data_IF_428712141770
#
_entry.id   IF_428712141770
#
_cell.length_a   1.000
_cell.length_b   1.000
_cell.length_c   1.000
_cell.angle_alpha   90.00
_cell.angle_beta   90.00
_cell.angle_gamma   90.00
#
_symmetry.space_group_name_H-M   'P 1'
#
loop_
_entity.id
_entity.type
_entity.pdbx_description
1 polymer ?
#
# COMPACT_ATOMS: atom_id res chain seq x y z
N UNK A 1 -18.32 13.32 -4.81
CA UNK A 1 -16.83 13.44 -4.41
C UNK A 1 -16.45 12.37 -4.49
N UNK A 2 -14.60 12.47 -4.86
CA UNK A 2 -13.77 11.23 -4.90
C UNK A 2 -13.22 10.68 -4.01
N UNK A 3 -13.13 11.49 -3.10
CA UNK A 3 -12.84 11.19 -1.69
C UNK A 3 -13.75 9.87 -1.30
N UNK A 4 -12.81 8.30 -1.58
CA UNK A 4 -13.23 7.08 -0.47
C UNK A 4 -12.48 6.72 0.77
N UNK A 5 -13.01 5.64 1.40
CA UNK A 5 -12.74 5.19 2.08
C UNK A 5 -12.18 3.77 1.49
N UNK A 6 -10.94 3.86 2.31
CA UNK A 6 -10.33 2.51 1.84
C UNK A 6 -10.77 1.17 2.03
N UNK A 7 -12.20 0.97 3.11
CA UNK A 7 -12.97 -0.10 3.13
C UNK A 7 -14.12 -0.13 1.86
N UNK A 8 -14.64 1.16 1.39
CA UNK A 8 -15.50 1.00 0.58
C UNK A 8 -15.16 0.73 -0.83
N UNK A 9 -13.92 0.92 -0.92
CA UNK A 9 -12.91 0.09 -2.73
C UNK A 9 -12.57 -1.28 -1.93
N UNK A 10 -11.96 -1.66 -1.13
CA UNK A 10 -11.43 -2.95 -0.76
C UNK A 10 -12.97 -4.15 -0.91
N UNK A 11 -14.04 -3.60 -0.20
CA UNK A 11 -15.17 -4.12 -0.28
C UNK A 11 -15.69 -4.49 -1.40
N UNK A 12 -15.63 -3.39 -3.14
CA UNK A 12 -15.97 -3.48 -3.96
C UNK A 12 -14.93 -4.44 -4.89
N UNK A 13 -13.74 -4.23 -4.41
CA UNK A 13 -12.48 -5.42 -5.01
C UNK A 13 -12.88 -6.61 -4.69
N UNK A 14 -13.46 -6.93 -3.54
CA UNK A 14 -13.84 -8.02 -2.78
C UNK A 14 -15.24 -8.80 -3.47
N UNK A 15 -16.41 -7.99 -3.48
CA UNK A 15 -17.27 -8.36 -4.47
C UNK A 15 -17.07 -8.87 -6.15
N UNK A 16 -15.98 -7.79 -6.36
CA UNK A 16 -15.32 -7.86 -7.97
C UNK A 16 -14.11 -8.44 -8.52
N UNK A 17 -13.64 -9.13 -7.43
CA UNK A 17 -12.16 -10.20 -7.42
C UNK A 17 -11.39 -9.62 -7.86
N UNK A 18 -11.42 -8.25 -7.97
CA UNK A 18 -9.67 -7.52 -8.55
C UNK A 18 -9.20 -6.98 -7.71
N UNK A 19 -7.88 -6.78 -7.66
CA UNK A 19 -6.99 -5.72 -7.19
C UNK A 19 -6.77 -4.15 -7.15
N UNK A 20 -6.81 -3.74 -6.00
CA UNK A 20 -6.62 -2.12 -5.92
C UNK A 20 -5.19 -2.19 -5.48
N UNK A 21 -4.82 -0.53 -6.24
CA UNK A 21 -2.67 -0.58 -6.09
C UNK A 21 -3.29 0.61 -5.32
N UNK A 22 -2.23 0.60 -3.99
CA UNK A 22 -1.66 1.30 -3.14
C UNK A 22 -0.56 1.95 -4.02
N UNK A 23 -0.32 3.10 -4.00
CA UNK A 23 0.95 4.01 -4.64
C UNK A 23 1.32 4.61 -3.36
N UNK A 24 2.67 4.16 -2.86
CA UNK A 24 3.07 5.22 -1.94
C UNK A 24 3.60 6.53 -2.42
N UNK A 25 3.77 7.75 -1.85
CA UNK A 25 3.65 9.50 -2.54
C UNK A 25 4.80 10.24 -1.35
N UNK A 26 5.65 11.00 -1.94
CA UNK A 26 6.19 11.67 -0.68
C UNK A 26 6.26 13.34 -1.45
N UNK A 27 6.06 13.48 -2.60
CA UNK A 27 5.87 14.83 -3.25
C UNK A 27 4.30 14.75 -4.45
N UNK A 28 4.39 15.77 -4.44
CA UNK A 28 3.39 16.29 -5.59
C UNK A 28 3.40 15.90 -7.05
N UNK A 29 4.46 15.82 -7.05
CA UNK A 29 4.82 14.87 -8.93
C UNK A 29 4.31 13.40 -8.88
N UNK A 30 4.47 12.50 -7.81
CA UNK A 30 4.19 11.43 -7.45
C UNK A 30 2.32 11.47 -7.54
N UNK A 31 2.35 11.96 -6.71
CA UNK A 31 0.86 12.02 -6.73
C UNK A 31 -0.09 12.54 -7.68
N UNK A 32 0.56 13.79 -8.33
CA UNK A 32 -0.11 13.95 -9.89
C UNK A 32 0.14 12.51 -11.00
N UNK A 33 1.25 12.53 -11.02
CA UNK A 33 1.35 11.08 -11.77
C UNK A 33 0.19 10.02 -11.36
N UNK A 34 0.09 9.48 -10.36
CA UNK A 34 -0.75 8.38 -9.99
C UNK A 34 -1.68 8.59 -9.81
N UNK A 35 -2.73 9.73 -9.64
CA UNK A 35 -4.29 9.91 -10.21
C UNK A 35 -4.31 10.47 -11.60
N UNK A 36 -3.40 11.00 -12.53
CA UNK A 36 -3.77 11.12 -13.64
C UNK A 36 -3.32 9.40 -14.53
N UNK A 37 -2.99 8.37 -13.75
CA UNK A 37 -2.60 7.22 -14.11
C UNK A 37 -4.55 6.39 -13.89
N UNK A 38 -5.03 7.21 -12.50
CA UNK A 38 -6.10 6.03 -12.68
C UNK A 38 -7.56 6.76 -13.34
N UNK A 39 -7.29 7.87 -13.49
CA UNK A 39 -7.83 9.07 -14.40
C UNK A 39 -8.01 8.22 -15.74
N UNK A 40 -7.24 8.12 -15.89
CA UNK A 40 -6.76 7.53 -18.02
C UNK A 40 -7.30 6.08 -18.12
N UNK A 41 -7.40 5.21 -16.70
CA UNK A 41 -7.58 3.99 -16.67
C UNK A 41 -9.04 3.85 -16.10
N UNK A 42 -9.62 4.98 -15.82
CA UNK A 42 -10.76 4.80 -14.75
C UNK A 42 -11.12 3.40 -13.95
N UNK A 43 -10.15 4.02 -13.08
CA UNK A 43 -9.49 2.76 -11.98
C UNK A 43 -9.50 3.36 -10.51
N UNK A 44 -10.28 2.65 -10.06
CA UNK A 44 -10.06 3.14 -8.21
C UNK A 44 -8.60 3.21 -8.02
N UNK A 45 -8.42 3.63 -6.94
CA UNK A 45 -6.68 3.74 -6.16
C UNK A 45 -6.40 3.93 -5.11
N UNK A 46 -5.65 3.99 -4.54
CA UNK A 46 -5.11 4.11 -2.94
C UNK A 46 -3.96 5.03 -3.46
N UNK A 47 -3.97 6.22 -2.63
CA UNK A 47 -2.68 7.08 -2.10
C UNK A 47 -2.55 7.30 -0.85
N UNK A 48 -1.01 7.21 -0.94
CA UNK A 48 -0.84 7.44 0.67
C UNK A 48 1.09 7.73 0.81
N UNK A 49 1.11 7.83 2.05
CA UNK A 49 2.89 7.54 2.39
C UNK A 49 3.16 6.64 3.66
N UNK A 50 4.49 5.78 3.07
CA UNK A 50 5.03 5.44 4.67
C UNK A 50 5.69 6.62 5.50
N UNK A 51 5.60 6.03 6.55
CA UNK A 51 6.18 7.27 7.88
C UNK A 51 7.92 6.59 7.80
N UNK A 52 8.60 6.06 7.07
CA UNK A 52 9.86 5.88 6.60
C UNK A 52 10.07 7.30 5.40
N UNK A 53 9.18 7.68 4.76
CA UNK A 53 9.52 8.55 3.38
C UNK A 53 9.18 9.68 3.97
N UNK A 54 8.25 9.91 5.02
CA UNK A 54 8.47 11.65 5.43
C UNK A 54 9.90 12.28 5.67
N UNK A 55 11.07 11.67 6.06
CA UNK A 55 11.81 12.66 5.92
C UNK A 55 12.72 13.12 4.24
N UNK A 56 11.95 12.65 3.53
CA UNK A 56 11.85 13.17 1.54
C UNK A 56 10.74 14.04 1.22
N UNK A 57 9.23 14.16 2.33
CA UNK A 57 8.46 15.44 1.90
C UNK A 57 8.03 15.09 3.43
N UNK A 58 7.90 16.53 4.18
CA UNK A 58 7.40 16.23 5.46
C UNK A 58 5.55 16.21 5.63
N UNK A 59 5.19 15.30 6.57
CA UNK A 59 3.84 15.26 6.47
C UNK A 59 2.73 16.43 6.33
N UNK A 60 3.06 17.51 7.22
CA UNK A 60 2.25 18.47 7.13
C UNK A 60 2.25 19.20 5.64
N UNK A 61 3.00 19.11 4.92
CA UNK A 61 3.52 19.56 3.50
C UNK A 61 2.50 18.75 2.69
N UNK A 62 2.61 17.13 2.39
CA UNK A 62 2.38 16.42 1.66
C UNK A 62 0.68 15.59 1.77
N UNK A 63 0.39 16.05 3.21
CA UNK A 63 -1.10 15.21 3.42
C UNK A 63 -2.27 15.71 2.80
N UNK A 64 -2.20 17.32 3.08
CA UNK A 64 -3.45 18.33 2.72
C UNK A 64 -2.89 18.08 0.94
N UNK A 65 -1.92 17.89 0.30
CA UNK A 65 -1.85 17.67 -1.39
C UNK A 65 -2.69 16.42 -1.45
N UNK A 66 -2.47 15.50 -1.27
CA UNK A 66 -2.78 14.00 -1.16
C UNK A 66 -4.31 14.35 -0.70
N UNK A 67 -4.78 14.71 0.21
CA UNK A 67 -6.47 14.75 0.46
C UNK A 67 -7.34 15.72 -0.32
N UNK A 68 -6.91 16.61 -0.74
CA UNK A 68 -6.88 17.66 -1.82
C UNK A 68 -7.16 16.84 -3.74
N UNK A 69 -6.29 16.06 -3.60
CA UNK A 69 -5.49 15.56 -4.76
C UNK A 69 -6.79 14.29 -5.06
N UNK A 70 -7.05 13.63 -4.15
CA UNK A 70 -8.15 12.88 -3.90
C UNK A 70 -9.59 13.01 -3.80
N UNK A 71 -10.03 14.74 -3.47
CA UNK A 71 -11.39 15.22 -3.60
C UNK A 71 -11.83 15.60 -5.07
N UNK A 72 -10.46 16.03 -5.90
CA UNK A 72 -10.62 16.44 -6.85
C UNK A 72 -10.69 15.75 -7.97
N UNK A 73 -10.16 14.07 -7.21
CA UNK A 73 -10.35 13.45 -8.97
C UNK A 73 -11.57 13.05 -9.41
N UNK A 74 -11.75 12.46 -10.45
CA UNK A 74 -12.61 11.79 -11.37
C UNK A 74 -13.25 10.32 -10.96
N UNK A 75 -11.97 9.68 -10.28
CA UNK A 75 -12.28 8.11 -9.84
C UNK A 75 -12.15 8.32 -8.37
N UNK A 76 -12.83 6.89 -7.75
CA UNK A 76 -12.60 6.72 -7.00
C UNK A 76 -11.16 7.02 -6.14
N UNK A 77 -10.65 7.50 -4.97
CA UNK A 77 -9.29 7.74 -4.29
C UNK A 77 -9.57 7.70 -2.92
N UNK A 78 -8.70 6.37 -2.37
CA UNK A 78 -8.61 6.34 -1.03
C UNK A 78 -7.09 7.21 -0.77
N UNK A 79 -6.87 7.47 0.88
CA UNK A 79 -5.87 8.23 1.32
C UNK A 79 -5.60 7.12 2.79
N UNK A 80 -3.99 6.70 2.62
CA UNK A 80 -3.71 5.73 3.70
C UNK A 80 -2.61 6.49 4.24
N UNK A 81 -1.81 5.61 5.24
CA UNK A 81 -0.88 6.06 6.32
C UNK A 81 -0.19 4.43 5.94
N UNK A 82 0.77 4.50 4.95
CA UNK A 82 1.71 2.54 5.29
C UNK A 82 2.75 2.97 6.21
N UNK A 83 2.82 1.55 6.86
CA UNK A 83 4.34 1.51 7.65
C UNK A 83 4.16 2.65 8.71
N UNK A 84 2.59 2.95 9.42
CA UNK A 84 2.98 3.90 11.01
C UNK A 84 4.02 3.03 11.73
N UNK A 85 4.76 3.55 12.50
CA UNK A 85 5.33 3.15 13.68
C UNK A 85 4.86 3.78 14.85
N UNK A 86 4.85 4.32 14.36
CA UNK A 86 4.99 6.10 16.12
C UNK A 86 3.46 6.07 16.19
N UNK A 87 2.94 6.24 17.42
CA UNK A 87 1.63 6.71 17.82
C UNK A 87 1.37 7.78 17.24
N UNK A 88 2.77 8.65 16.82
CA UNK A 88 2.31 10.68 16.93
C UNK A 88 1.99 10.16 15.41
N UNK A 89 2.65 10.07 14.42
CA UNK A 89 1.94 9.45 13.25
C UNK A 89 1.09 9.45 12.13
N UNK A 90 0.62 7.79 13.73
CA UNK A 90 -0.56 7.83 13.47
C UNK A 90 -1.99 8.88 13.48
N UNK A 91 -1.75 9.42 14.81
CA UNK A 91 -2.16 9.90 15.70
C UNK A 91 -2.67 11.64 14.48
N UNK A 92 -1.73 12.00 14.06
CA UNK A 92 -1.47 12.78 12.83
C UNK A 92 -1.87 12.53 11.61
N UNK A 93 -2.01 12.00 11.02
CA UNK A 93 -3.06 10.93 10.00
C UNK A 93 -4.20 11.02 10.17
N UNK A 94 -4.63 10.44 11.20
CA UNK A 94 -6.25 10.52 11.71
C UNK A 94 -6.61 12.19 11.81
N UNK A 95 -5.66 12.99 12.60
CA UNK A 95 -6.24 14.27 12.78
C UNK A 95 -6.23 15.19 10.83
N UNK A 96 -5.53 14.92 10.21
CA UNK A 96 -5.30 15.01 8.66
C UNK A 96 -6.79 14.85 7.73
N UNK A 97 -7.46 13.83 8.58
CA UNK A 97 -8.81 13.12 8.09
C UNK A 97 -8.39 12.25 6.79
N UNK A 98 -7.36 11.41 6.84
CA UNK A 98 -7.40 9.96 6.49
C UNK A 98 -8.17 8.97 6.46
N UNK A 99 -8.40 8.49 5.33
CA UNK A 99 -9.65 7.55 5.84
C UNK A 99 -9.39 6.06 6.30
N UNK A 100 -8.07 5.37 6.22
CA UNK A 100 -7.30 4.63 6.43
C UNK A 100 -6.05 4.84 6.90
N UNK A 101 -5.32 4.03 8.40
CA UNK A 101 -4.31 3.80 8.83
C UNK A 101 -3.48 2.47 8.59
N UNK A 102 -2.29 2.38 8.80
CA UNK A 102 -1.23 1.47 8.92
C UNK A 102 -0.61 1.16 10.45
N UNK A 103 -0.87 0.54 10.93
CA UNK A 103 -0.35 0.31 12.17
C UNK A 103 0.60 -1.25 11.77
N UNK A 104 2.21 -0.81 11.69
CA UNK A 104 3.20 -1.80 11.91
C UNK A 104 3.71 -2.11 12.99
N UNK A 105 3.25 -2.98 13.41
CA UNK A 105 3.09 -3.80 15.27
C UNK A 105 4.55 -4.80 14.68
N UNK A 106 4.92 -5.32 13.58
CA UNK A 106 6.10 -6.45 13.20
C UNK A 106 7.18 -5.83 13.95
N UNK A 107 7.96 -4.69 14.34
CA UNK A 107 8.77 -4.56 15.33
C UNK A 107 8.61 -4.48 16.41
N UNK A 108 7.45 -4.99 17.06
CA UNK A 108 7.33 -5.02 18.62
C UNK A 108 8.04 -5.67 18.96
N UNK A 109 8.34 -5.83 20.33
CA UNK A 109 9.10 -7.17 20.88
C UNK A 109 8.95 -7.88 20.77
N UNK A 110 6.83 -8.33 20.83
CA UNK A 110 6.45 -9.57 21.07
C UNK A 110 5.07 -9.46 20.62
N UNK A 111 4.81 -10.75 20.25
CA UNK A 111 3.33 -10.79 19.37
C UNK A 111 2.28 -10.27 20.03
N UNK A 112 2.28 -10.13 21.85
CA UNK A 112 1.58 -9.70 22.52
C UNK A 112 1.15 -8.24 22.51
N UNK A 113 2.10 -7.56 22.78
CA UNK A 113 2.08 -6.27 22.39
C UNK A 113 1.83 -5.61 21.09
N UNK A 114 2.20 -6.49 20.02
CA UNK A 114 1.57 -6.06 18.34
C UNK A 114 0.03 -6.42 18.16
N UNK A 115 -0.75 -7.63 19.15
CA UNK A 115 -2.20 -7.59 19.70
C UNK A 115 -2.59 -6.50 20.33
N UNK A 116 -2.33 -5.95 21.35
CA UNK A 116 -2.47 -5.23 22.24
C UNK A 116 -2.70 -3.99 21.62
N UNK A 117 -1.66 -3.22 21.17
CA UNK A 117 -1.72 -2.07 20.41
C UNK A 117 -2.21 -2.03 19.11
N UNK A 118 -2.52 -2.68 18.30
CA UNK A 118 -3.28 -3.25 17.42
C UNK A 118 -4.85 -2.68 17.57
N UNK A 119 -5.25 -3.54 18.47
CA UNK A 119 -6.57 -3.55 19.49
C UNK A 119 -7.19 -2.50 19.66
N UNK A 120 -6.03 -1.02 20.42
CA UNK A 120 -5.91 -0.38 21.14
C UNK A 120 -6.31 0.71 19.66
N UNK A 121 -5.63 0.60 18.54
CA UNK A 121 -5.38 1.66 17.16
C UNK A 121 -7.23 1.20 16.99
N UNK A 122 -7.41 0.24 16.48
CA UNK A 122 -8.39 -0.21 15.82
C UNK A 122 -9.29 -0.20 16.72
N UNK A 123 -9.61 0.23 17.58
CA UNK A 123 -10.83 1.13 18.89
C UNK A 123 -10.93 2.90 18.75
N UNK A 124 -9.86 3.02 18.46
CA UNK A 124 -9.50 4.82 18.11
C UNK A 124 -9.95 5.02 16.95
N UNK A 125 -9.45 4.27 15.35
CA UNK A 125 -9.87 4.66 14.66
C UNK A 125 -11.30 4.44 14.12
N UNK A 126 -11.61 3.42 14.50
CA UNK A 126 -13.43 3.21 14.41
C UNK A 126 -14.42 4.01 15.09
N UNK A 127 -13.95 5.03 16.28
CA UNK A 127 -14.28 6.20 16.71
C UNK A 127 -14.34 7.41 16.37
N UNK A 128 -13.22 6.97 14.98
CA UNK A 128 -13.42 8.59 13.80
C UNK A 128 -13.87 7.85 12.68
N UNK A 129 -14.38 6.54 12.18
CA UNK A 129 -14.91 6.19 10.94
C UNK A 129 -13.88 5.95 10.51
N UNK A 130 -12.50 5.55 10.29
CA UNK A 130 -11.05 5.45 9.84
C UNK A 130 -10.82 3.72 10.11
N UNK A 131 -10.25 3.33 8.57
CA UNK A 131 -9.65 1.70 8.83
C UNK A 131 -8.68 1.35 9.34
N UNK A 132 -8.14 0.75 9.86
CA UNK A 132 -7.08 0.01 10.54
C UNK A 132 -6.64 -1.32 9.64
N UNK A 133 -5.21 -1.24 9.12
CA UNK A 133 -4.55 -1.94 8.35
C UNK A 133 -3.58 -2.55 9.71
N UNK A 134 -3.13 -4.11 9.67
CA UNK A 134 -2.38 -4.34 10.46
C UNK A 134 -1.65 -5.45 9.58
N UNK A 135 -0.20 -6.09 10.28
CA UNK A 135 0.38 -6.90 9.17
C UNK A 135 0.85 -7.26 10.46
N UNK A 136 0.75 -9.02 9.70
CA UNK A 136 1.45 -10.01 10.49
C UNK A 136 2.35 -11.24 9.58
N UNK A 137 3.56 -11.83 10.61
CA UNK A 137 4.28 -12.12 9.61
C UNK A 137 5.68 -10.90 9.54
N UNK A 138 6.49 -11.35 9.03
CA UNK A 138 7.38 -10.51 8.03
C UNK A 138 7.61 -10.09 6.81
N UNK A 139 7.39 -9.26 6.00
CA UNK A 139 7.46 -9.25 4.69
C UNK A 139 9.14 -8.37 5.06
N UNK A 140 9.83 -9.19 4.56
CA UNK A 140 11.25 -8.69 4.40
C UNK A 140 11.94 -7.53 3.67
N UNK A 141 13.21 -6.84 3.97
CA UNK A 141 13.58 -5.80 3.48
C UNK A 141 12.70 -4.41 3.35
N UNK A 142 12.90 -3.86 4.54
CA UNK A 142 13.02 -2.66 4.36
C UNK A 142 14.11 -1.60 4.10
N UNK A 143 13.60 -0.75 3.13
CA UNK A 143 14.51 0.32 2.62
C UNK A 143 16.08 0.75 3.54
N UNK A 144 15.56 0.87 4.68
CA UNK A 144 16.33 1.65 5.51
C UNK A 144 17.25 0.45 6.38
N UNK A 145 16.76 -0.72 6.22
CA UNK A 145 17.46 -1.93 7.39
C UNK A 145 18.24 -2.49 5.96
N UNK A 146 19.51 -1.69 6.02
CA UNK A 146 21.00 -1.93 5.64
C UNK A 146 21.62 -3.08 5.93
N UNK A 147 20.82 -4.39 5.72
CA UNK A 147 21.82 -5.58 6.43
C UNK A 147 21.66 -6.48 7.77
N UNK A 148 19.84 -6.31 7.98
CA UNK A 148 19.02 -7.22 8.60
C UNK A 148 18.06 -8.11 7.53
N UNK A 149 18.25 -9.08 7.04
CA UNK A 149 17.77 -10.12 6.26
C UNK A 149 17.22 -10.79 7.68
N UNK A 150 16.02 -10.66 8.08
CA UNK A 150 15.81 -11.39 9.38
C UNK A 150 14.35 -12.27 8.44
N UNK A 151 14.86 -13.55 9.31
CA UNK A 151 14.17 -14.73 8.39
C UNK A 151 13.12 -13.99 8.11
N UNK A 152 12.29 -14.57 6.81
CA UNK A 152 10.64 -14.21 6.12
C UNK A 152 10.39 -14.73 7.28
N UNK A 153 9.12 -14.36 8.19
CA UNK A 153 8.37 -14.87 8.69
C UNK A 153 6.86 -15.46 7.94
N UNK A 154 6.69 -16.10 7.39
CA UNK A 154 5.25 -16.12 6.76
C UNK A 154 4.14 -16.57 7.39
N UNK A 155 3.16 -15.87 7.31
CA UNK A 155 1.78 -15.87 8.31
C UNK A 155 1.35 -17.34 8.08
N UNK A 156 1.00 -17.50 9.29
CA UNK A 156 0.25 -18.66 9.51
C UNK A 156 -1.30 -18.57 9.36
N UNK A 157 -2.29 -19.34 9.19
CA UNK A 157 -3.76 -18.86 9.02
C UNK A 157 -4.16 -18.92 10.41
N UNK A 158 -3.89 -19.88 11.35
CA UNK A 158 -4.63 -19.97 12.45
C UNK A 158 -3.98 -18.59 13.18
N UNK A 159 -2.89 -17.86 13.11
CA UNK A 159 -2.01 -16.83 14.13
C UNK A 159 -3.39 -15.39 13.24
N UNK A 160 -3.36 -15.55 11.66
CA UNK A 160 -4.34 -15.05 11.28
C UNK A 160 -5.50 -14.50 11.99
N UNK A 161 -5.96 -15.68 12.03
CA UNK A 161 -7.84 -15.55 12.21
C UNK A 161 -7.84 -14.74 14.08
N UNK A 162 -6.95 -15.43 15.07
CA UNK A 162 -6.56 -15.47 16.13
C UNK A 162 -6.14 -13.52 16.21
N UNK A 163 -5.48 -13.13 15.54
CA UNK A 163 -5.04 -12.02 15.37
C UNK A 163 -5.97 -10.39 15.11
N UNK A 164 -7.42 -10.95 13.94
CA UNK A 164 -8.42 -10.45 13.67
C UNK A 164 -9.39 -10.53 14.93
N UNK A 165 -9.77 -11.67 14.80
CA UNK A 165 -10.49 -11.90 16.57
C UNK A 165 -10.20 -11.02 17.53
N UNK A 166 -8.71 -10.81 17.89
CA UNK A 166 -8.28 -10.03 19.02
C UNK A 166 -8.40 -8.26 18.97
N UNK A 167 -8.11 -8.32 17.70
CA UNK A 167 -7.31 -7.02 17.30
C UNK A 167 -8.31 -6.04 16.80
N UNK A 168 -9.58 -6.37 15.98
CA UNK A 168 -10.96 -6.20 15.01
C UNK A 168 -9.73 -5.42 14.01
N UNK A 169 -8.61 -5.59 13.54
CA UNK A 169 -8.09 -5.26 12.29
C UNK A 169 -9.03 -5.11 11.17
N UNK A 170 -9.31 -3.99 10.08
CA UNK A 170 -10.72 -4.05 8.92
C UNK A 170 -9.43 -4.62 7.98
N UNK A 171 -8.07 -4.49 7.60
CA UNK A 171 -7.37 -5.16 6.54
C UNK A 171 -6.03 -5.72 7.18
N UNK A 172 -5.82 -7.36 6.57
CA UNK A 172 -4.54 -7.78 7.01
C UNK A 172 -3.46 -7.77 5.95
N UNK A 173 -2.29 -7.46 6.50
CA UNK A 173 -1.00 -7.36 5.09
C UNK A 173 -0.15 -8.57 5.59
N UNK A 174 -0.11 -9.78 5.15
CA UNK A 174 0.27 -10.60 5.01
C UNK A 174 1.92 -11.45 4.23
N UNK A 175 2.47 -12.18 5.13
CA UNK A 175 3.66 -12.96 4.13
C UNK A 175 3.42 -14.30 3.66
N UNK A 176 4.15 -13.91 2.45
CA UNK A 176 3.78 -15.21 1.61
C UNK A 176 4.83 -15.26 0.99
N UNK A 177 6.37 -14.50 1.18
CA UNK A 177 7.33 -14.78 0.41
C UNK A 177 7.31 -13.73 -0.44
N UNK A 178 6.94 -12.48 -0.20
CA UNK A 178 7.48 -11.07 -0.93
C UNK A 178 8.60 -10.63 0.08
N UNK A 179 9.27 -9.51 -0.87
CA UNK A 179 9.92 -8.68 -0.07
C UNK A 179 9.86 -7.06 -0.64
N UNK A 180 10.46 -5.95 0.40
CA UNK A 180 10.12 -4.86 0.00
C UNK A 180 11.68 -4.20 -0.61
N UNK A 181 11.80 -3.22 -1.81
CA UNK A 181 12.63 -3.09 -2.57
C UNK A 181 12.94 -4.31 -3.80
N UNK A 182 14.16 -4.03 -4.24
CA UNK A 182 14.43 -4.74 -5.71
C UNK A 182 15.07 -6.17 -4.52
N UNK A 183 14.00 -7.17 -5.88
CA UNK A 183 14.45 -8.63 -5.45
C UNK A 183 15.92 -8.84 -5.51
N UNK A 184 16.58 -9.80 -5.29
CA UNK A 184 18.30 -10.00 -5.48
C UNK A 184 17.75 -11.74 -6.06
N UNK A 185 16.88 -12.41 -6.09
CA UNK A 185 16.55 -13.22 -6.53
C UNK A 185 14.99 -13.28 -6.97
N UNK A 186 14.65 -14.24 -8.22
CA UNK A 186 13.32 -14.29 -8.19
C UNK A 186 12.39 -14.76 -7.09
N UNK A 187 11.09 -14.01 -6.31
CA UNK A 187 10.66 -14.88 -5.58
C UNK A 187 9.87 -16.15 -5.49
N UNK A 188 9.18 -16.62 -4.37
CA UNK A 188 8.51 -17.89 -4.73
C UNK A 188 7.49 -17.92 -3.47
N UNK A 189 6.42 -17.42 -4.30
CA UNK A 189 5.19 -17.45 -3.41
C UNK A 189 4.73 -18.26 -3.21
N UNK A 190 4.07 -18.34 -1.55
CA UNK A 190 3.47 -19.42 -1.09
C UNK A 190 2.12 -19.08 -1.64
N UNK A 191 0.98 -19.65 -2.37
CA UNK A 191 -0.07 -19.51 -2.69
C UNK A 191 -1.12 -20.52 -1.96
N UNK A 192 -0.87 -21.70 -1.87
CA UNK A 192 -1.28 -22.33 -1.07
C UNK A 192 -1.89 -22.19 0.37
N UNK A 193 -0.76 -21.12 1.07
CA UNK A 193 -0.56 -20.42 2.41
C UNK A 193 -1.73 -19.19 2.07
N UNK A 194 -1.86 -18.67 1.28
CA UNK A 194 -2.40 -17.75 0.73
C UNK A 194 -3.70 -18.24 0.90
N UNK A 195 -4.16 -19.26 -0.05
CA UNK A 195 -5.88 -19.69 -0.27
C UNK A 195 -6.15 -20.15 1.40
N UNK A 196 -4.92 -20.72 2.45
CA UNK A 196 -5.49 -20.91 3.87
C UNK A 196 -5.70 -20.19 4.54
N UNK A 197 -4.72 -18.64 4.08
CA UNK A 197 -4.93 -17.68 4.92
C UNK A 197 -6.82 -16.84 4.48
N UNK A 198 -6.70 -16.94 3.59
CA UNK A 198 -8.03 -16.21 2.71
C UNK A 198 -9.34 -17.01 2.83
N UNK A 199 -9.16 -18.47 3.40
CA UNK A 199 -10.06 -18.68 4.24
C UNK A 199 -9.86 -18.74 5.50
N UNK A 200 -9.36 -18.56 6.17
CA UNK A 200 -9.19 -18.45 7.84
C UNK A 200 -9.49 -17.05 8.30
N UNK A 201 -10.04 -16.05 7.50
CA UNK A 201 -10.11 -14.43 7.42
C UNK A 201 -11.22 -13.51 6.66
N UNK A 202 -12.09 -12.97 7.28
CA UNK A 202 -13.01 -12.14 6.32
C UNK A 202 -13.09 -10.81 5.98
N UNK A 203 -11.69 -10.30 6.14
CA UNK A 203 -10.73 -9.23 5.94
C UNK A 203 -10.60 -9.07 4.79
N UNK A 204 -10.18 -8.08 3.98
CA UNK A 204 -9.53 -8.07 2.60
C UNK A 204 -8.12 -7.89 3.37
N UNK A 205 -7.36 -8.79 2.41
CA UNK A 205 -6.10 -9.37 2.49
C UNK A 205 -5.15 -8.32 1.53
N UNK A 206 -3.78 -7.73 1.95
CA UNK A 206 -3.09 -6.89 1.34
C UNK A 206 -1.66 -7.76 1.10
N UNK A 207 -0.98 -7.15 -0.25
CA UNK A 207 -0.09 -7.84 -0.38
C UNK A 207 1.19 -6.52 -0.33
N UNK A 208 2.27 -6.79 0.25
CA UNK A 208 3.51 -5.78 1.10
C UNK A 208 4.48 -5.91 -0.34
N UNK A 209 5.79 -5.29 -0.55
CA UNK A 209 6.65 -5.75 -1.75
C UNK A 209 6.43 -6.04 -2.74
N UNK A 210 5.44 -5.59 -3.63
CA UNK A 210 4.83 -6.10 -4.77
C UNK A 210 5.89 -5.44 -5.96
N UNK A 211 6.83 -4.64 -5.83
CA UNK A 211 7.63 -4.24 -6.72
C UNK A 211 8.55 -5.49 -7.06
N UNK A 212 8.87 -5.70 -8.53
CA UNK A 212 9.76 -7.11 -9.19
C UNK A 212 8.87 -7.95 -8.98
N UNK A 213 7.53 -8.67 -8.52
CA UNK A 213 7.17 -9.44 -9.09
C UNK A 213 6.93 -9.67 -10.26
N UNK A 214 6.67 -11.09 -10.90
CA UNK A 214 6.21 -11.30 -12.45
C UNK A 214 4.46 -10.84 -12.11
N UNK A 215 3.61 -10.61 -13.80
CA UNK A 215 2.55 -10.62 -13.71
C UNK A 215 1.76 -12.19 -13.58
N UNK A 216 2.73 -12.93 -13.74
CA UNK A 216 1.19 -13.70 -13.35
C UNK A 216 1.04 -14.49 -11.63
N UNK A 217 2.85 -14.05 -11.10
CA UNK A 217 2.74 -13.47 -9.11
C UNK A 217 1.40 -12.83 -9.24
N UNK A 218 1.00 -11.37 -9.43
CA UNK A 218 0.40 -10.58 -9.41
C UNK A 218 -1.07 -11.31 -9.34
N UNK A 219 -0.90 -11.75 -10.92
CA UNK A 219 -2.53 -12.27 -11.08
C UNK A 219 -3.07 -13.37 -10.15
N UNK A 220 -1.93 -14.20 -10.11
CA UNK A 220 -2.36 -15.32 -8.95
C UNK A 220 -2.56 -15.18 -7.34
N UNK A 221 -2.01 -13.75 -7.04
CA UNK A 221 -2.00 -13.36 -5.57
C UNK A 221 -3.83 -12.88 -5.27
N UNK A 222 -4.10 -11.67 -6.53
CA UNK A 222 -5.29 -11.77 -6.83
C UNK A 222 -6.51 -12.54 -6.78
N UNK A 223 -6.33 -13.58 -7.48
CA UNK A 223 -7.11 -14.57 -7.46
C UNK A 223 -7.07 -15.84 -5.89
N UNK A 224 -6.15 -15.13 -5.34
CA UNK A 224 -6.15 -15.97 -4.09
C UNK A 224 -6.78 -14.92 -2.93
N UNK A 225 -7.06 -14.04 -3.49
CA UNK A 225 -7.60 -13.57 -2.14
C UNK A 225 -7.07 -12.08 -1.38
N UNK A 226 -6.02 -11.51 -2.51
CA UNK A 226 -5.72 -10.45 -2.28
C UNK A 226 -6.35 -9.29 -3.27
N UNK A 227 -6.84 -8.20 -2.47
CA UNK A 227 -7.38 -7.03 -2.57
C UNK A 227 -6.90 -5.85 -3.03
N UNK A 228 -5.53 -5.29 -1.77
CA UNK A 228 -4.58 -4.18 -1.85
C UNK A 228 -3.45 -4.97 -2.30
N UNK A 229 -2.46 -4.01 -3.11
CA UNK A 229 -1.20 -4.10 -3.60
C UNK A 229 -0.39 -3.20 -3.11
N UNK A 230 0.38 -3.30 -2.56
CA UNK A 230 1.54 -1.70 -2.25
C UNK A 230 2.79 -1.62 -3.63
N UNK A 231 2.47 -1.02 -3.64
CA UNK A 231 3.58 -0.75 -5.30
C UNK A 231 4.26 1.01 -4.68
N UNK A 232 5.77 0.84 -4.90
CA UNK A 232 6.30 1.85 -4.96
C UNK A 232 7.91 2.10 -5.40
N UNK A 233 8.70 0.61 -5.52
CA UNK A 233 10.04 0.73 -6.28
C UNK A 233 9.82 0.99 -7.50
N UNK A 234 8.66 0.26 -8.23
CA UNK A 234 8.81 0.66 -9.47
C UNK A 234 8.45 1.65 -10.13
N UNK A 235 7.46 2.32 -9.51
CA UNK A 235 7.32 3.90 -10.04
C UNK A 235 8.34 4.84 -9.54
N UNK A 236 9.44 4.56 -9.10
CA UNK A 236 10.68 5.70 -8.54
C UNK A 236 11.45 5.10 -9.32
N UNK A 237 11.87 3.79 -9.62
CA UNK A 237 12.53 3.32 -10.79
C UNK A 237 12.49 3.33 -12.11
N UNK A 238 10.83 4.21 -12.61
CA UNK A 238 10.83 4.73 -13.79
C UNK A 238 11.14 5.93 -13.90
N UNK A 239 11.09 6.85 -12.57
CA UNK A 239 11.50 8.16 -12.54
C UNK A 239 12.90 8.73 -12.64
N UNK A 240 13.15 7.41 -11.91
CA UNK A 240 14.92 7.56 -11.87
C UNK A 240 15.27 7.89 -12.85
N UNK A 241 14.79 6.30 -14.28
CA UNK A 241 15.45 6.35 -15.45
C UNK A 241 15.33 7.41 -16.36
N UNK A 242 14.00 7.95 -16.37
CA UNK A 242 13.21 9.06 -16.91
C UNK A 242 14.14 10.30 -17.03
N UNK A 243 14.56 10.40 -15.55
CA UNK A 243 15.58 11.87 -15.16
C UNK A 243 17.03 11.60 -15.55
N UNK A 244 17.85 9.96 -16.04
CA UNK A 244 18.69 9.97 -16.33
C UNK A 244 18.84 9.72 -17.78
N UNK A 245 17.66 9.95 -18.67
CA UNK A 245 17.83 10.40 -20.10
C UNK A 245 18.26 10.75 -20.91
N UNK A 246 18.24 12.07 -20.47
CA UNK A 246 18.78 13.80 -20.96
C UNK A 246 19.39 13.77 -20.13
N UNK A 247 20.60 14.37 -20.42
CA UNK A 247 21.83 14.94 -19.36
C UNK A 247 21.55 16.77 -19.60
N UNK A 248 21.03 17.22 -20.40
CA UNK A 248 21.22 18.48 -20.91
C UNK A 248 19.88 19.31 -20.91
N UNK A 249 18.63 18.86 -20.73
CA UNK A 249 17.32 19.18 -20.33
C UNK A 249 17.34 20.02 -19.47
N UNK A 250 16.64 21.34 -19.19
CA UNK A 250 15.99 22.00 -18.06
C UNK A 250 14.87 21.09 -17.13
N UNK A 251 15.21 21.46 -16.04
CA UNK A 251 15.14 20.86 -14.73
C UNK A 251 13.70 20.51 -14.69
N UNK A 252 12.42 21.70 -15.51
CA UNK A 252 11.19 21.75 -15.21
C UNK A 252 10.52 20.40 -16.23
N UNK A 253 11.61 20.38 -17.41
CA UNK A 253 11.42 19.78 -18.48
C UNK A 253 11.39 17.90 -18.09
N UNK A 254 12.67 17.66 -17.72
CA UNK A 254 12.80 16.46 -16.49
C UNK A 254 12.28 15.66 -15.60
N UNK A 255 11.38 16.99 -14.61
CA UNK A 255 10.23 16.50 -14.17
C UNK A 255 9.00 15.78 -14.64
N UNK A 256 8.85 16.80 -15.72
CA UNK A 256 7.33 16.81 -16.43
C UNK A 256 7.94 14.99 -17.04
N UNK A 257 8.94 14.47 -17.77
CA UNK A 257 8.87 13.50 -18.26
C UNK A 257 8.89 12.41 -17.27
N UNK A 258 9.58 12.49 -15.74
CA UNK A 258 9.33 12.00 -14.85
C UNK A 258 8.00 11.85 -14.02
N UNK A 259 7.28 12.62 -14.47
CA UNK A 259 5.83 12.49 -14.00
C UNK A 259 5.31 11.20 -14.98
N UNK A 260 5.36 11.26 -16.15
CA UNK A 260 4.77 10.82 -17.60
C UNK A 260 5.31 9.26 -17.34
N UNK A 261 6.72 9.17 -16.97
CA UNK A 261 7.20 7.74 -16.83
C UNK A 261 6.09 7.06 -14.94
N UNK A 262 6.33 7.69 -14.27
CA UNK A 262 5.67 7.16 -13.32
C UNK A 262 4.15 6.78 -13.63
N UNK A 263 3.36 8.05 -13.95
CA UNK A 263 2.20 7.32 -14.53
C UNK A 263 1.97 6.13 -15.47
N UNK A 264 3.07 6.17 -16.51
CA UNK A 264 2.80 4.61 -17.08
C UNK A 264 2.88 4.01 -16.48
N UNK A 265 4.08 3.38 -15.36
CA UNK A 265 4.52 2.54 -14.33
C UNK A 265 3.15 2.40 -13.66
N UNK A 266 2.36 3.34 -13.05
CA UNK A 266 1.01 3.44 -12.76
C UNK A 266 -0.19 2.55 -13.45
N UNK A 267 -0.28 3.28 -14.80
CA UNK A 267 -1.50 2.86 -15.10
C UNK A 267 -0.63 0.88 -15.78
N UNK A 268 0.26 0.94 -16.04
CA UNK A 268 0.28 -1.17 -16.22
C UNK A 268 0.05 -1.35 -14.91
N UNK A 269 0.12 -1.23 -13.70
CA UNK A 269 0.01 -1.71 -12.70
C UNK A 269 -1.42 -1.94 -12.59
N UNK A 270 -2.18 -0.72 -12.74
CA UNK A 270 -3.39 -0.57 -12.61
C UNK A 270 -4.37 -1.54 -13.37
N UNK A 271 -4.02 -1.97 -14.71
CA UNK A 271 -4.79 -2.98 -15.92
C UNK A 271 -4.07 -4.33 -15.34
N UNK A 272 -2.87 -4.30 -14.63
CA UNK A 272 -3.03 -6.09 -14.23
C UNK A 272 -3.28 -6.58 -13.40
N UNK A 273 -4.13 -5.59 -12.46
CA UNK A 273 -4.35 -5.74 -10.78
C UNK A 273 -6.08 -5.82 -11.08
N UNK A 274 -6.45 -5.85 -12.44
CA UNK A 274 -7.64 -5.54 -12.96
C UNK A 274 -8.98 -4.45 -12.76
N UNK A 275 -7.96 -3.64 -12.09
CA UNK A 275 -8.82 -2.33 -11.78
C UNK A 275 -8.87 -1.36 -12.66
N UNK A 276 -8.51 -1.45 -13.95
CA UNK A 276 -8.86 -0.06 -15.08
C UNK A 276 -10.81 -1.32 -15.14
N UNK A 277 -10.88 0.47 -15.54
CA UNK A 277 -12.53 0.61 -15.97
C UNK A 277 -13.44 0.10 -14.58
N UNK A 278 -13.09 0.02 -13.38
CA UNK A 278 -13.62 0.02 -12.33
C UNK A 278 -13.70 0.84 -11.81
N UNK A 279 -13.77 2.18 -12.31
CA UNK A 279 -13.92 3.51 -11.50
C UNK A 279 -15.70 3.94 -11.56
#
# INVERSE_FOLDING_TARGET
>A
MALYTMKELLQDAQEKKYGVGFFNTFNTDMVRAVIRAAEECSSPVIIGTAEVLLKYGSFDMIAPVMLEAARRAKVPVAVHLDHGYSYEVIMQALRWGFGSVMYDGTREKDHADNVRNSAQLARTCHAMGVGLECELGSVGGLADDAGKVDQMAYTDPNDARSFIEQTGADFLAVSIGTQHGVYKATPKLDLNRLAEIHAAVDVPLVLHGGSGLSDDDFRNTIAGGIRKVNVYTDIILAAKAAIHADGEEAYADALLRAQDAMKEATAVKLRLFGSAGRA
#
